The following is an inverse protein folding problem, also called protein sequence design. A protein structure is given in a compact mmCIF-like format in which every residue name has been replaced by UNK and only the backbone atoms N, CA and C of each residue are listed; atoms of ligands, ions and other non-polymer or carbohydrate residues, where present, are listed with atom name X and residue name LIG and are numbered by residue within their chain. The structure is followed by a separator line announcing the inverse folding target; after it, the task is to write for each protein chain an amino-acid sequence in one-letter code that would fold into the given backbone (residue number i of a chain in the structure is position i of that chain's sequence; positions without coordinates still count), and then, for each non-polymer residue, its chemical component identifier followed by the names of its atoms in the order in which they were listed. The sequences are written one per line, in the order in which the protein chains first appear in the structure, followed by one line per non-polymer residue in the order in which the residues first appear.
data_IF_174383073247
#
_entry.id   IF_174383073247
#
_cell.length_a   1.000
_cell.length_b   1.000
_cell.length_c   1.000
_cell.angle_alpha   90.00
_cell.angle_beta   90.00
_cell.angle_gamma   90.00
#
_symmetry.space_group_name_H-M   'P 1'
#
loop_
_entity.id
_entity.type
_entity.pdbx_description
1 polymer ?
#
# COMPACT_ATOMS: atom_id res chain seq x y z
N UNK A 1 -36.72 -15.32 26.66
CA UNK A 1 -36.19 -14.68 25.60
C UNK A 1 -34.75 -13.94 25.63
N UNK A 2 -34.14 -14.24 26.10
CA UNK A 2 -32.71 -14.09 26.38
C UNK A 2 -31.38 -14.84 25.54
N UNK A 3 -31.71 -16.08 24.96
CA UNK A 3 -30.97 -16.67 23.95
C UNK A 3 -30.85 -16.62 22.52
N UNK A 4 -31.62 -15.35 22.04
CA UNK A 4 -31.61 -15.40 20.49
C UNK A 4 -31.11 -13.89 20.34
N UNK A 5 -31.02 -13.05 21.58
CA UNK A 5 -30.46 -11.42 21.41
C UNK A 5 -28.64 -11.82 21.12
N UNK A 6 -28.19 -12.75 21.53
CA UNK A 6 -26.67 -13.48 21.69
C UNK A 6 -26.44 -14.26 20.36
N UNK A 7 -27.00 -14.21 19.50
CA UNK A 7 -26.60 -14.83 18.40
C UNK A 7 -26.62 -13.55 17.59
N UNK A 8 -27.54 -12.54 17.13
CA UNK A 8 -27.77 -11.15 16.62
C UNK A 8 -26.60 -10.47 17.06
N UNK A 9 -25.55 -10.77 18.32
CA UNK A 9 -24.26 -10.02 18.33
C UNK A 9 -23.18 -10.86 17.71
N UNK A 10 -23.25 -12.06 17.74
CA UNK A 10 -22.01 -13.08 16.88
C UNK A 10 -22.14 -12.16 15.77
N UNK A 11 -23.51 -12.26 14.96
CA UNK A 11 -23.14 -12.01 13.11
C UNK A 11 -22.83 -10.86 12.93
N UNK A 12 -22.22 -9.62 14.18
CA UNK A 12 -21.33 -8.67 13.33
C UNK A 12 -20.22 -8.32 13.31
N UNK A 13 -19.64 -9.67 13.95
CA UNK A 13 -17.68 -9.78 14.15
C UNK A 13 -17.40 -10.09 13.08
N UNK A 14 -18.08 -10.13 11.33
CA UNK A 14 -17.95 -10.77 10.07
C UNK A 14 -17.15 -9.48 8.97
N UNK A 15 -16.20 -9.48 8.76
CA UNK A 15 -16.32 -9.21 7.96
C UNK A 15 -15.26 -7.83 8.17
N UNK A 16 -13.93 -7.93 9.07
CA UNK A 16 -12.83 -7.04 8.73
C UNK A 16 -11.72 -7.68 7.59
N UNK A 17 -12.78 -7.70 6.31
CA UNK A 17 -11.80 -7.21 4.81
C UNK A 17 -10.93 -6.13 4.99
N UNK A 18 -9.50 -6.77 4.58
CA UNK A 18 -8.69 -5.44 3.92
C UNK A 18 -9.51 -4.28 3.45
N UNK A 19 -10.04 -3.48 3.48
CA UNK A 19 -10.44 -2.43 2.85
C UNK A 19 -9.14 -1.71 1.89
N UNK A 20 -8.32 -2.25 1.64
CA UNK A 20 -7.57 -1.82 0.26
C UNK A 20 -8.38 -1.24 -0.80
N UNK A 21 -8.17 -0.10 -1.49
CA UNK A 21 -8.99 0.07 -2.68
C UNK A 21 -7.93 0.15 -3.54
N UNK A 22 -6.49 -0.03 -3.08
CA UNK A 22 -5.28 0.49 -4.51
C UNK A 22 -4.12 0.02 -3.75
N UNK A 23 -3.12 -1.17 -4.30
CA UNK A 23 -2.06 -2.06 -3.84
C UNK A 23 -1.18 -1.98 -5.16
N UNK A 24 0.18 -1.10 -5.33
CA UNK A 24 0.85 -1.25 -6.03
C UNK A 24 2.25 -1.80 -5.85
N UNK A 25 3.08 -2.46 -5.82
CA UNK A 25 4.68 -2.72 -5.67
C UNK A 25 5.34 -3.01 -6.65
N UNK A 26 4.43 -3.09 -7.90
CA UNK A 26 5.91 -2.70 -9.41
C UNK A 26 6.02 -4.60 -9.45
N UNK A 27 6.00 -5.30 -8.73
CA UNK A 27 6.77 -6.86 -8.72
C UNK A 27 6.64 -7.32 -9.88
N UNK A 28 5.24 -7.51 -10.72
CA UNK A 28 4.92 -8.12 -11.90
C UNK A 28 5.57 -7.19 -13.22
N UNK A 29 5.70 -6.15 -13.08
CA UNK A 29 6.25 -5.11 -14.07
C UNK A 29 7.32 -5.37 -14.80
N UNK A 30 7.40 -5.40 -16.02
CA UNK A 30 8.72 -5.10 -16.77
C UNK A 30 9.95 -4.62 -16.85
N UNK A 31 10.54 -4.82 -16.28
CA UNK A 31 11.69 -3.29 -16.18
C UNK A 31 12.37 -3.07 -17.11
N UNK A 32 12.85 -1.47 -16.95
CA UNK A 32 12.97 -0.74 -18.51
C UNK A 32 11.97 -0.38 -19.20
N UNK A 33 10.85 -1.24 -18.65
CA UNK A 33 9.45 -0.44 -19.78
C UNK A 33 8.91 0.50 -19.14
N UNK A 34 8.58 1.66 -20.06
CA UNK A 34 7.40 2.59 -19.04
C UNK A 34 6.30 1.76 -18.47
N UNK A 35 5.95 2.75 -17.72
CA UNK A 35 4.80 2.47 -16.58
C UNK A 35 3.59 2.45 -17.34
N UNK A 36 3.10 3.26 -18.32
CA UNK A 36 2.14 3.50 -18.93
C UNK A 36 1.87 2.58 -19.61
N UNK A 37 0.80 1.76 -19.77
CA UNK A 37 0.50 0.61 -20.41
C UNK A 37 1.11 -0.93 -19.55
N UNK A 38 1.37 -1.04 -18.63
CA UNK A 38 1.47 -1.72 -17.43
C UNK A 38 0.22 -1.64 -16.44
N UNK A 39 -0.47 -3.16 -16.35
CA UNK A 39 -1.20 -3.30 -15.15
C UNK A 39 -2.45 -2.04 -15.94
N UNK A 40 -2.99 -1.17 -14.60
CA UNK A 40 -4.29 -0.26 -14.85
C UNK A 40 -3.64 1.30 -14.91
N UNK A 41 -2.19 1.34 -15.42
CA UNK A 41 -1.45 2.77 -15.31
C UNK A 41 -1.51 3.35 -17.19
N UNK A 42 -2.20 4.44 -17.30
CA UNK A 42 -1.59 5.21 -18.61
C UNK A 42 -1.31 6.21 -18.56
N UNK A 43 -0.95 7.42 -19.98
CA UNK A 43 -0.61 8.49 -19.83
C UNK A 43 -1.32 9.47 -20.84
N UNK A 44 -2.58 8.38 -20.80
CA UNK A 44 -4.14 9.13 -21.39
C UNK A 44 -4.21 10.00 -20.67
N UNK A 45 -4.59 11.35 -21.48
CA UNK A 45 -5.27 13.07 -20.94
C UNK A 45 -6.38 12.79 -19.94
N UNK A 46 -7.54 11.72 -20.99
CA UNK A 46 -8.45 11.67 -20.13
C UNK A 46 -8.17 11.26 -18.58
N UNK A 47 -7.52 10.51 -18.34
CA UNK A 47 -7.05 9.66 -16.77
C UNK A 47 -6.50 10.96 -16.11
N UNK A 48 -5.59 11.77 -16.67
CA UNK A 48 -4.52 12.48 -16.18
C UNK A 48 -4.69 13.87 -15.62
N UNK A 49 -6.34 14.38 -15.74
CA UNK A 49 -6.88 15.27 -15.48
C UNK A 49 -6.37 16.31 -16.35
N UNK A 50 -6.12 16.15 -17.83
CA UNK A 50 -5.94 16.85 -19.17
C UNK A 50 -4.75 17.32 -19.86
N UNK A 51 -4.01 16.28 -18.01
CA UNK A 51 -2.31 15.98 -18.36
C UNK A 51 -1.61 15.56 -19.06
N UNK A 52 -2.49 15.16 -20.40
CA UNK A 52 -2.12 14.59 -21.11
C UNK A 52 -0.30 13.84 -21.28
N UNK A 53 0.45 13.12 -21.91
CA UNK A 53 1.72 12.62 -22.15
C UNK A 53 2.60 13.50 -21.79
N UNK A 54 4.11 13.49 -22.58
CA UNK A 54 4.91 14.39 -22.29
C UNK A 54 4.15 15.53 -23.68
N UNK A 55 4.55 17.07 -22.91
CA UNK A 55 3.84 18.14 -23.64
C UNK A 55 5.35 18.44 -24.49
N UNK A 56 6.49 17.85 -25.13
CA UNK A 56 7.61 18.24 -25.06
C UNK A 56 7.58 17.08 -26.27
N UNK A 57 8.38 17.60 -27.17
CA UNK A 57 9.23 16.81 -28.52
C UNK A 57 10.56 16.28 -27.54
N UNK A 58 10.87 14.85 -27.31
CA UNK A 58 11.88 14.20 -26.86
C UNK A 58 11.53 13.59 -24.94
N UNK A 59 10.86 13.84 -24.17
CA UNK A 59 10.28 13.19 -23.65
C UNK A 59 10.39 12.13 -23.38
N UNK A 60 11.17 11.85 -21.82
CA UNK A 60 11.06 9.84 -21.68
C UNK A 60 10.43 9.98 -21.39
N UNK A 61 9.56 8.36 -21.26
CA UNK A 61 8.46 7.81 -19.94
C UNK A 61 9.04 7.71 -18.93
N UNK A 62 8.35 7.59 -17.88
CA UNK A 62 8.69 7.32 -16.28
C UNK A 62 8.30 5.62 -16.41
N UNK A 63 9.78 4.93 -15.93
CA UNK A 63 10.09 3.37 -16.24
C UNK A 63 10.04 2.68 -15.10
N UNK A 64 10.23 1.39 -14.87
CA UNK A 64 9.86 0.62 -13.95
C UNK A 64 11.65 0.29 -13.96
N UNK A 65 12.21 0.10 -12.77
CA UNK A 65 13.42 -0.44 -12.30
C UNK A 65 13.84 -1.42 -11.25
N UNK A 66 14.80 -2.26 -11.46
CA UNK A 66 15.21 -3.13 -10.49
C UNK A 66 15.71 -2.22 -9.16
N UNK A 67 15.07 -0.95 -8.12
CA UNK A 67 15.61 -0.38 -7.67
C UNK A 67 14.67 -0.97 -5.98
N UNK A 68 15.11 -1.63 -5.45
CA UNK A 68 14.53 -1.93 -3.99
C UNK A 68 14.19 -0.90 -3.60
N UNK A 69 13.20 -1.05 -2.77
CA UNK A 69 12.43 -0.07 -2.00
C UNK A 69 11.90 -0.54 -0.85
N UNK A 70 11.46 0.15 -0.08
CA UNK A 70 11.20 -0.84 1.59
C UNK A 70 10.99 0.44 2.80
N UNK A 71 10.13 0.02 3.60
CA UNK A 71 9.63 0.69 4.89
C UNK A 71 9.38 -0.15 5.65
N UNK A 72 9.99 -0.08 6.95
CA UNK A 72 9.39 -1.14 8.16
C UNK A 72 8.02 -0.68 8.75
N UNK A 73 7.42 -2.07 8.62
CA UNK A 73 6.17 -2.49 9.29
C UNK A 73 4.96 -1.82 7.74
N UNK A 74 5.15 -1.31 7.01
CA UNK A 74 5.20 -1.03 5.68
C UNK A 74 5.01 -1.32 4.44
N UNK A 75 6.29 -2.42 4.28
CA UNK A 75 6.42 -3.22 2.72
C UNK A 75 7.72 -3.25 2.67
N UNK A 76 7.61 -3.96 1.40
CA UNK A 76 8.96 -3.87 0.25
C UNK A 76 8.59 -4.38 -0.73
N UNK A 77 9.31 -3.88 -1.85
CA UNK A 77 9.31 -4.23 -3.18
C UNK A 77 10.68 -4.15 -3.90
N UNK A 78 10.55 -5.17 -4.50
CA UNK A 78 12.32 -5.23 -5.45
C UNK A 78 11.91 -4.45 -6.57
N UNK A 79 11.33 -3.84 -7.02
CA UNK A 79 10.93 -2.64 -8.17
C UNK A 79 10.61 -1.76 -7.72
N UNK A 80 10.76 -0.51 -8.48
CA UNK A 80 10.05 0.84 -8.32
C UNK A 80 9.94 1.24 -9.78
N UNK A 81 9.00 3.15 -9.61
CA UNK A 81 8.92 3.57 -10.47
C UNK A 81 10.13 4.94 -10.36
N UNK A 82 10.78 4.77 -11.68
CA UNK A 82 11.70 5.63 -11.70
C UNK A 82 11.12 7.08 -12.05
N UNK A 83 11.24 8.07 -11.35
CA UNK A 83 10.39 9.54 -11.71
C UNK A 83 11.80 10.79 -12.11
N UNK A 84 11.86 11.53 -12.60
CA UNK A 84 12.60 12.64 -13.34
C UNK A 84 11.81 13.57 -13.45
N UNK A 85 12.45 14.64 -13.84
CA UNK A 85 11.84 15.97 -14.75
C UNK A 85 11.87 15.71 -15.92
N UNK A 86 10.56 16.04 -16.88
CA UNK A 86 10.55 16.17 -18.09
C UNK A 86 10.16 14.64 -18.84
N UNK A 87 9.97 13.77 -17.91
CA UNK A 87 8.93 12.40 -18.39
C UNK A 87 7.50 12.50 -18.77
N UNK A 88 6.79 11.64 -18.78
CA UNK A 88 5.38 11.95 -18.59
C UNK A 88 4.57 11.63 -17.61
N UNK A 89 3.34 12.15 -17.71
CA UNK A 89 2.47 11.87 -16.58
C UNK A 89 1.43 10.46 -16.79
N UNK A 90 1.96 10.00 -15.81
CA UNK A 90 1.33 8.72 -15.69
C UNK A 90 -0.12 8.95 -14.59
N UNK A 91 -0.99 7.70 -14.53
CA UNK A 91 -2.09 7.75 -13.86
C UNK A 91 -2.69 6.57 -14.28
N UNK A 92 -3.70 6.17 -12.77
CA UNK A 92 -4.41 5.02 -12.42
C UNK A 92 -5.82 5.38 -11.78
N UNK A 93 -6.94 4.53 -12.34
CA UNK A 93 -7.79 4.45 -11.43
C UNK A 93 -7.66 3.25 -10.46
N UNK A 94 -8.80 3.62 -8.92
CA UNK A 94 -8.72 2.41 -8.04
C UNK A 94 -10.16 2.81 -7.71
N UNK A 95 -10.93 1.97 -6.64
CA UNK A 95 -12.10 1.84 -6.02
C UNK A 95 -12.01 3.65 -5.12
N UNK A 96 -13.39 3.77 -5.97
CA UNK A 96 -13.83 5.48 -5.72
C UNK A 96 -14.41 5.86 -4.27
N UNK A 97 -13.79 6.74 -3.19
CA UNK A 97 -14.21 7.28 -1.97
C UNK A 97 -14.76 8.47 -1.94
N UNK A 98 -16.32 8.50 -1.36
CA UNK A 98 -16.75 9.79 -1.54
C UNK A 98 -17.34 9.96 -0.06
N UNK A 99 -16.60 9.05 1.09
CA UNK A 99 -17.23 9.37 2.20
C UNK A 99 -16.59 8.55 3.86
N UNK A 100 -16.19 9.43 4.85
CA UNK A 100 -15.31 8.99 5.82
C UNK A 100 -13.91 9.05 5.24
N UNK A 101 -13.13 8.28 4.99
CA UNK A 101 -11.36 8.42 5.03
C UNK A 101 -10.85 7.77 3.78
N UNK A 102 -9.95 8.59 3.08
CA UNK A 102 -9.08 7.73 1.77
C UNK A 102 -7.75 8.27 2.66
N UNK A 103 -7.14 6.92 2.98
CA UNK A 103 -5.63 7.16 2.98
C UNK A 103 -4.73 6.72 1.60
N UNK A 104 -4.17 7.54 1.31
CA UNK A 104 -2.87 7.46 -0.15
C UNK A 104 -1.43 7.34 0.22
N UNK A 105 -0.76 6.28 0.07
CA UNK A 105 0.51 6.08 0.63
C UNK A 105 1.40 5.92 -0.10
N UNK A 106 3.12 6.19 -0.38
CA UNK A 106 3.53 5.40 -1.22
C UNK A 106 5.22 6.18 -0.46
N UNK A 107 6.25 4.67 -0.86
CA UNK A 107 7.66 5.16 -0.49
C UNK A 107 8.53 6.30 -1.39
N UNK A 108 9.20 6.93 -1.20
CA UNK A 108 10.21 7.55 -1.81
C UNK A 108 11.55 7.70 -1.35
N UNK A 109 12.70 7.91 -2.69
CA UNK A 109 13.80 7.76 -2.41
C UNK A 109 14.43 8.75 -3.70
N UNK A 110 14.35 9.74 -3.04
CA UNK A 110 15.13 10.93 -3.71
C UNK A 110 16.22 10.88 -3.56
N UNK A 111 17.20 11.36 -4.70
CA UNK A 111 18.19 11.81 -5.04
C UNK A 111 18.65 12.91 -5.58
N UNK A 112 17.77 14.12 -5.81
CA UNK A 112 18.10 15.35 -5.91
C UNK A 112 16.20 15.90 -5.75
N UNK A 113 16.39 17.32 -5.63
CA UNK A 113 14.92 18.46 -5.96
C UNK A 113 15.25 19.19 -6.50
N UNK A 114 14.44 20.09 -7.38
CA UNK A 114 14.86 21.80 -7.61
C UNK A 114 14.41 22.46 -6.73
N UNK A 115 15.45 23.53 -6.54
CA UNK A 115 15.09 24.74 -5.89
C UNK A 115 14.01 25.55 -6.09
N UNK A 116 13.11 25.77 -5.18
CA UNK A 116 12.24 26.64 -5.37
C UNK A 116 12.53 27.73 -4.81
N UNK A 117 12.52 28.69 -6.12
CA UNK A 117 13.09 30.07 -5.85
C UNK A 117 11.81 30.99 -6.44
N UNK A 118 10.48 30.26 -7.22
CA UNK A 118 9.30 30.71 -6.88
C UNK A 118 7.60 30.16 -6.60
N UNK A 119 6.94 30.97 -5.92
CA UNK A 119 5.82 30.43 -5.71
C UNK A 119 4.60 30.30 -6.83
N UNK A 120 4.88 30.32 -8.03
CA UNK A 120 4.21 30.11 -9.20
C UNK A 120 4.23 29.03 -9.89
N UNK A 121 5.31 27.92 -9.70
CA UNK A 121 5.58 26.68 -10.32
C UNK A 121 4.64 25.70 -9.17
N UNK A 122 3.96 24.73 -9.88
CA UNK A 122 3.12 23.61 -9.48
C UNK A 122 4.31 22.64 -9.70
N UNK A 123 4.89 22.55 -8.63
CA UNK A 123 6.22 21.47 -8.85
C UNK A 123 5.45 20.13 -8.07
N UNK A 124 4.39 19.57 -8.28
CA UNK A 124 3.61 18.44 -7.22
C UNK A 124 3.74 17.60 -8.42
N UNK A 125 4.66 16.47 -7.57
CA UNK A 125 4.94 15.07 -8.55
C UNK A 125 3.99 14.14 -8.23
N UNK A 126 2.75 14.16 -7.28
CA UNK A 126 1.77 13.50 -7.13
C UNK A 126 0.43 14.42 -7.21
N UNK A 127 -0.62 13.93 -7.77
CA UNK A 127 -2.14 14.41 -7.87
C UNK A 127 -3.32 13.53 -7.31
N UNK A 128 -4.15 13.61 -6.97
CA UNK A 128 -5.24 12.64 -6.54
C UNK A 128 -6.65 13.71 -6.75
N UNK A 129 -7.76 12.88 -7.69
CA UNK A 129 -8.77 13.69 -8.59
C UNK A 129 -9.94 12.73 -8.70
N UNK A 130 -11.08 13.47 -8.67
CA UNK A 130 -12.39 12.61 -9.44
C UNK A 130 -12.59 12.29 -10.79
N UNK A 131 -13.12 11.49 -11.21
CA UNK A 131 -13.54 10.82 -12.32
C UNK A 131 -14.53 11.87 -12.87
N UNK A 132 -15.74 12.45 -12.04
CA UNK A 132 -16.52 13.80 -12.59
C UNK A 132 -15.99 15.31 -12.95
N UNK A 133 -14.55 15.36 -12.64
CA UNK A 133 -14.14 16.85 -12.51
C UNK A 133 -13.01 17.05 -12.88
N UNK A 134 -12.14 16.28 -13.46
CA UNK A 134 -10.79 16.30 -13.57
C UNK A 134 -9.46 17.31 -12.22
N UNK A 135 -10.88 17.49 -10.94
CA UNK A 135 -9.85 19.05 -10.22
C UNK A 135 -9.49 17.90 -8.92
N UNK A 136 -8.39 18.38 -8.96
CA UNK A 136 -7.36 17.70 -7.99
C UNK A 136 -7.96 18.19 -6.27
N UNK A 137 -8.09 16.88 -5.66
CA UNK A 137 -8.28 17.33 -4.62
C UNK A 137 -7.60 17.43 -3.84
N UNK A 138 -6.06 16.65 -3.47
CA UNK A 138 -4.83 17.41 -3.96
C UNK A 138 -3.80 17.34 -4.34
N UNK A 139 -2.69 17.56 -4.02
CA UNK A 139 -1.49 17.32 -4.61
C UNK A 139 0.07 17.51 -3.67
N UNK A 140 1.14 16.51 -3.78
CA UNK A 140 2.12 16.21 -3.39
C UNK A 140 3.34 16.82 -4.32
N UNK A 141 4.05 17.50 -3.46
CA UNK A 141 5.53 17.87 -4.19
C UNK A 141 6.38 17.82 -3.37
N UNK A 142 7.87 18.11 -4.12
CA UNK A 142 9.11 18.19 -3.32
C UNK A 142 10.01 19.17 -3.66
N UNK A 143 10.80 20.13 -2.98
CA UNK A 143 11.72 21.13 -3.14
C UNK A 143 12.79 20.77 -2.41
N UNK A 144 14.31 21.50 -3.06
CA UNK A 144 15.56 21.36 -2.43
C UNK A 144 15.53 22.16 -1.28
N UNK A 145 15.75 21.25 -0.23
CA UNK A 145 16.37 22.87 1.19
C UNK A 145 17.31 22.57 2.07
N UNK A 146 18.72 23.26 1.96
CA UNK A 146 19.50 22.75 2.97
C UNK A 146 20.08 22.02 3.21
N UNK A 147 20.65 20.94 1.79
CA UNK A 147 21.10 19.59 1.67
C UNK A 147 20.20 18.50 1.85
N UNK A 148 18.85 18.47 1.91
CA UNK A 148 17.49 18.05 2.18
C UNK A 148 16.59 18.48 1.14
N UNK A 149 15.00 17.46 1.14
CA UNK A 149 14.39 18.26 0.76
C UNK A 149 13.05 18.63 1.60
N UNK A 150 11.99 19.21 1.50
CA UNK A 150 10.93 19.08 2.01
C UNK A 150 9.34 18.56 0.86
N UNK A 151 8.87 18.23 1.66
CA UNK A 151 7.54 17.38 1.02
C UNK A 151 6.42 19.08 1.10
N UNK A 152 5.76 19.58 0.39
CA UNK A 152 4.90 20.16 0.16
C UNK A 152 3.08 18.91 -0.14
N UNK A 153 2.25 19.58 0.84
CA UNK A 153 0.63 19.58 0.27
C UNK A 153 0.22 20.43 0.23
N UNK A 154 -1.11 20.43 -0.91
CA UNK A 154 -1.89 21.23 -1.33
C UNK A 154 -3.50 20.55 -1.13
N UNK A 155 -4.27 20.89 -0.68
CA UNK A 155 -6.04 20.66 -1.05
C UNK A 155 -6.39 22.10 -2.23
N UNK A 156 -6.81 21.29 -2.98
CA UNK A 156 -7.57 22.13 -4.26
C UNK A 156 -6.65 23.49 -4.95
N UNK A 157 -6.94 24.68 -4.69
CA UNK A 157 -6.02 25.50 -4.47
C UNK A 157 -5.35 26.65 -3.69
N UNK A 158 -5.70 25.50 -2.36
CA UNK A 158 -5.64 26.56 -0.80
C UNK A 158 -4.03 26.64 -1.00
N UNK A 159 -3.97 26.80 0.40
CA UNK A 159 -1.88 27.39 1.31
C UNK A 159 -1.71 26.16 0.82
N UNK A 160 -0.44 26.07 0.45
CA UNK A 160 0.64 24.73 0.54
C UNK A 160 0.89 24.73 1.96
N UNK A 161 1.29 23.55 2.75
CA UNK A 161 1.86 23.45 3.78
C UNK A 161 3.07 22.45 3.76
N UNK A 162 3.77 22.02 4.61
CA UNK A 162 4.84 21.72 4.62
C UNK A 162 5.60 21.14 5.58
N UNK A 163 6.26 20.23 5.27
CA UNK A 163 7.38 18.96 6.10
C UNK A 163 8.28 19.90 7.07
N UNK A 164 8.77 18.98 7.43
CA UNK A 164 10.44 19.22 7.83
C UNK A 164 10.80 18.33 6.79
N UNK A 165 12.49 18.99 7.27
CA UNK A 165 13.57 18.67 5.38
C UNK A 165 13.92 17.06 5.78
N UNK A 166 14.08 16.27 4.97
CA UNK A 166 13.98 14.70 4.49
C UNK A 166 15.20 14.70 4.19
N UNK A 167 16.00 13.93 4.03
CA UNK A 167 17.33 13.32 3.71
C UNK A 167 17.40 12.95 2.18
N UNK A 168 18.16 13.13 1.35
CA UNK A 168 18.39 12.63 0.09
C UNK A 168 19.00 11.40 -0.05
N UNK A 169 18.53 10.05 -1.14
CA UNK A 169 19.15 8.78 -0.56
C UNK A 169 18.82 7.87 0.26
N UNK A 170 17.35 8.54 0.94
CA UNK A 170 17.21 7.58 1.85
C UNK A 170 15.46 7.16 1.53
N UNK A 171 14.91 6.35 1.95
CA UNK A 171 13.54 5.83 1.65
C UNK A 171 12.35 6.69 2.81
N UNK A 172 11.70 6.91 2.24
CA UNK A 172 10.81 8.26 3.39
C UNK A 172 9.27 7.46 2.98
N UNK A 173 8.31 7.24 4.12
CA UNK A 173 7.10 7.09 3.78
C UNK A 173 6.07 7.82 3.91
N UNK A 174 5.24 8.46 2.93
CA UNK A 174 4.45 9.32 2.89
C UNK A 174 3.27 8.91 3.07
N UNK A 175 1.94 9.14 4.05
CA UNK A 175 1.18 8.63 3.65
C UNK A 175 0.05 9.76 4.19
N UNK A 176 -0.70 10.15 2.93
CA UNK A 176 -1.97 11.14 3.01
C UNK A 176 -3.42 10.58 3.45
N UNK A 177 -4.08 11.37 3.89
CA UNK A 177 -5.56 11.23 4.57
C UNK A 177 -6.20 12.47 4.12
N UNK A 178 -7.18 12.06 3.43
CA UNK A 178 -8.22 13.23 3.02
C UNK A 178 -9.65 12.31 4.39
N UNK A 179 -10.21 13.45 4.61
CA UNK A 179 -11.48 13.11 5.55
C UNK A 179 -12.23 14.00 4.99
N UNK A 180 -13.24 13.31 4.65
CA UNK A 180 -14.76 13.70 4.71
C UNK A 180 -15.91 14.34 5.58
N UNK A 181 -15.91 15.33 5.74
CA UNK A 181 -16.89 16.37 6.94
C UNK A 181 -17.91 16.30 6.13
N UNK A 182 -19.11 16.64 7.15
CA UNK A 182 -20.56 17.05 6.31
C UNK A 182 -20.86 18.23 6.41
N UNK A 183 -19.68 19.31 6.55
CA UNK A 183 -20.04 20.58 6.50
C UNK A 183 -19.90 21.26 4.93
N UNK A 184 -19.71 22.28 4.55
CA UNK A 184 -19.29 22.82 3.32
C UNK A 184 -17.88 23.44 3.71
N UNK A 185 -17.21 23.47 2.86
CA UNK A 185 -15.67 23.61 2.94
C UNK A 185 -14.50 23.37 3.69
N UNK A 186 -15.49 21.93 4.76
CA UNK A 186 -14.58 21.53 5.75
C UNK A 186 -13.91 20.38 5.67
N UNK A 187 -13.71 20.09 4.64
CA UNK A 187 -12.82 18.36 4.35
C UNK A 187 -11.74 18.74 4.57
N UNK A 188 -10.50 17.88 4.90
CA UNK A 188 -9.07 17.67 5.75
C UNK A 188 -8.88 17.02 5.04
N UNK A 189 -7.37 17.46 4.83
CA UNK A 189 -5.89 16.56 4.09
C UNK A 189 -5.13 16.85 5.85
N UNK A 190 -4.71 15.50 5.40
CA UNK A 190 -3.39 15.63 6.20
C UNK A 190 -2.09 14.51 5.94
N UNK A 191 -1.04 14.95 6.14
CA UNK A 191 -0.10 14.22 5.42
C UNK A 191 1.23 14.13 7.11
N UNK A 192 1.35 12.69 7.24
CA UNK A 192 2.01 12.23 7.67
C UNK A 192 3.43 11.53 7.33
N UNK A 193 4.72 12.12 7.69
CA UNK A 193 6.05 11.68 7.04
C UNK A 193 7.01 10.58 7.79
N UNK A 194 7.33 9.56 7.67
CA UNK A 194 8.02 8.62 8.33
C UNK A 194 7.50 8.30 9.59
N UNK A 195 5.99 7.96 9.08
CA UNK A 195 4.94 7.30 10.57
C UNK A 195 5.06 6.21 11.26
N UNK A 196 5.32 5.44 12.08
CA UNK A 196 6.01 4.51 12.77
C UNK A 196 4.60 3.63 12.33
N UNK A 197 4.54 2.73 11.31
CA UNK A 197 3.42 1.76 11.20
C UNK A 197 3.63 0.73 12.30
N UNK A 198 3.76 0.39 13.10
CA UNK A 198 3.64 -0.44 13.51
C UNK A 198 2.43 -0.30 15.14
N UNK A 199 1.74 1.01 15.15
CA UNK A 199 0.60 1.66 16.11
C UNK A 199 -0.19 2.27 15.20
N UNK A 200 -1.55 2.29 15.80
CA UNK A 200 -2.63 2.66 15.71
C UNK A 200 -2.32 4.59 14.89
N UNK A 201 -3.49 4.85 14.31
CA UNK A 201 -2.85 6.35 13.12
C UNK A 201 -2.23 7.19 14.48
N UNK A 202 -0.92 7.47 13.88
CA UNK A 202 -0.28 8.65 14.84
C UNK A 202 -1.31 10.23 14.80
N UNK A 203 -0.77 11.12 15.52
CA UNK A 203 -1.23 12.04 15.55
C UNK A 203 -0.75 13.29 14.15
N UNK A 204 -1.47 13.65 13.22
CA UNK A 204 -0.92 14.20 12.12
C UNK A 204 0.06 15.56 12.35
N UNK A 205 1.00 15.70 11.79
CA UNK A 205 1.91 17.08 12.01
C UNK A 205 1.72 18.23 11.23
N UNK A 206 1.25 17.94 10.16
CA UNK A 206 0.93 18.46 8.75
C UNK A 206 -0.31 18.57 8.40
N UNK A 207 -1.17 19.50 8.20
CA UNK A 207 -2.71 19.84 7.57
C UNK A 207 -3.32 20.78 7.07
N UNK A 208 -3.88 20.66 6.38
CA UNK A 208 -4.53 21.47 5.34
C UNK A 208 -5.68 21.68 5.11
N UNK A 209 -6.59 22.82 5.26
CA UNK A 209 -8.16 22.39 5.19
C UNK A 209 -8.49 23.29 4.12
N UNK A 210 -9.77 23.62 3.78
CA UNK A 210 -10.09 24.67 2.46
C UNK A 210 -10.02 25.86 2.54
N UNK A 211 -9.93 26.37 3.86
CA UNK A 211 -9.51 27.86 4.42
C UNK A 211 -9.61 29.32 3.44
N UNK A 212 -9.44 28.80 2.46
CA UNK A 212 -9.58 30.54 1.49
C UNK A 212 -10.61 30.02 0.28
N UNK A 213 -10.95 31.23 -0.24
CA UNK A 213 -11.64 31.59 -1.30
C UNK A 213 -11.83 30.54 -2.88
N UNK A 214 -12.49 29.24 -2.93
CA UNK A 214 -12.11 28.35 -4.27
C UNK A 214 -11.34 27.31 -3.81
N UNK A 215 -11.75 27.07 -3.01
CA UNK A 215 -11.67 25.26 -2.33
C UNK A 215 -12.87 24.83 -2.06
N UNK A 216 -13.69 24.25 -2.85
CA UNK A 216 -14.79 23.37 -2.45
C UNK A 216 -14.44 21.69 -1.81
N UNK A 217 -15.12 21.46 -1.20
CA UNK A 217 -15.10 19.77 -0.82
C UNK A 217 -15.45 19.24 -2.18
N UNK A 218 -15.23 18.13 -1.95
CA UNK A 218 -15.29 16.59 -2.95
C UNK A 218 -16.53 15.86 -2.96
N UNK A 219 -17.39 16.59 -3.16
CA UNK A 219 -18.88 15.87 -3.16
C UNK A 219 -19.01 14.41 -3.62
N UNK A 220 -18.23 14.34 -5.01
CA UNK A 220 -17.48 12.86 -5.56
C UNK A 220 -16.56 12.30 -5.52
N UNK A 221 -16.71 10.96 -5.93
CA UNK A 221 -16.04 10.02 -4.96
C UNK A 221 -14.44 10.00 -5.49
N UNK A 222 -13.90 10.65 -4.90
CA UNK A 222 -11.75 9.95 -5.45
C UNK A 222 -11.77 9.04 -5.75
N UNK A 223 -11.05 8.85 -7.02
CA UNK A 223 -10.93 7.48 -7.43
C UNK A 223 -9.73 7.57 -8.58
N UNK A 224 -8.93 8.44 -8.26
CA UNK A 224 -7.68 8.35 -9.48
C UNK A 224 -6.80 9.29 -9.01
N UNK A 225 -5.23 9.06 -9.20
CA UNK A 225 -4.35 9.00 -8.86
C UNK A 225 -3.55 9.48 -10.24
N UNK A 226 -2.51 10.01 -10.55
CA UNK A 226 -0.96 9.94 -11.24
C UNK A 226 -0.08 10.71 -10.47
N UNK A 227 1.19 10.37 -11.02
CA UNK A 227 2.51 10.61 -11.04
C UNK A 227 2.92 11.66 -12.13
N UNK A 228 3.02 13.05 -11.98
CA UNK A 228 3.31 14.03 -13.04
C UNK A 228 4.64 13.47 -12.89
N UNK A 229 5.94 13.95 -14.25
CA UNK A 229 6.68 14.07 -14.22
C UNK A 229 7.24 14.93 -15.22
N UNK A 230 6.37 15.80 -15.66
CA UNK A 230 6.40 16.66 -17.58
C UNK A 230 6.25 17.87 -16.87
N UNK A 231 7.18 18.39 -16.02
CA UNK A 231 8.00 19.27 -15.33
C UNK A 231 9.46 19.40 -14.78
N UNK A 232 10.00 20.38 -15.68
CA UNK A 232 11.46 20.70 -15.13
C UNK A 232 11.52 20.51 -13.84
N UNK A 233 10.95 20.93 -12.74
CA UNK A 233 10.66 21.16 -11.09
C UNK A 233 10.41 19.69 -10.20
N UNK A 234 10.35 18.22 -10.95
CA UNK A 234 10.05 17.40 -10.77
C UNK A 234 11.48 17.12 -10.00
N UNK A 235 11.12 16.01 -8.77
CA UNK A 235 12.22 15.69 -7.96
C UNK A 235 12.74 14.15 -8.86
N UNK A 236 13.81 14.02 -8.76
CA UNK A 236 14.74 13.11 -9.26
C UNK A 236 15.08 11.61 -8.28
N UNK A 237 14.80 10.15 -8.67
CA UNK A 237 14.52 9.15 -7.68
C UNK A 237 13.72 8.32 -8.37
N UNK A 238 13.26 7.35 -6.80
CA UNK A 238 12.06 6.65 -7.26
C UNK A 238 11.41 6.33 -6.16
N UNK A 239 10.24 5.73 -6.76
CA UNK A 239 8.82 5.84 -5.83
C UNK A 239 8.67 4.30 -5.90
N UNK A 240 7.61 3.90 -4.52
CA UNK A 240 7.23 2.26 -4.79
C UNK A 240 6.46 2.14 -3.27
N UNK A 241 5.66 0.87 -3.31
CA UNK A 241 4.94 0.55 -2.69
C UNK A 241 3.51 1.64 -2.64
N UNK A 242 2.84 1.35 -3.56
CA UNK A 242 1.54 2.36 -3.79
C UNK A 242 0.27 1.98 -2.60
N UNK A 243 -0.17 2.23 -1.91
CA UNK A 243 -1.48 1.69 -1.24
C UNK A 243 -2.45 2.86 -1.25
N UNK A 244 -3.78 2.24 -1.60
CA UNK A 244 -4.45 2.88 -1.09
C UNK A 244 -5.74 2.64 -0.29
N UNK A 245 -6.58 2.99 1.18
CA UNK A 245 -7.24 2.00 1.85
C UNK A 245 -8.11 3.27 2.60
N UNK A 246 -9.32 2.70 3.47
CA UNK A 246 -10.25 3.45 3.86
C UNK A 246 -10.02 3.44 5.22
N UNK A 247 -9.19 2.45 5.36
CA UNK A 247 -8.32 3.02 7.34
C UNK A 247 -6.82 2.81 7.69
N UNK A 248 -5.74 3.47 8.47
CA UNK A 248 -5.20 3.32 8.81
C UNK A 248 -4.38 1.96 8.98
N UNK A 249 -5.32 0.68 9.80
CA UNK A 249 -5.02 -0.65 9.85
C UNK A 249 -4.39 -0.78 8.62
N UNK A 250 -5.24 -0.75 7.43
CA UNK A 250 -5.65 -1.54 6.10
C UNK A 250 -3.89 -1.62 5.37
N UNK A 251 -2.98 -0.29 5.93
CA UNK A 251 -2.07 0.65 5.23
C UNK A 251 -1.02 -0.34 6.12
N UNK A 252 -1.04 -0.51 7.40
CA UNK A 252 -0.47 -1.50 8.36
C UNK A 252 -0.42 -2.86 7.95
N UNK A 253 -1.28 -3.23 7.63
CA UNK A 253 -1.90 -5.00 7.32
C UNK A 253 -1.43 -4.99 5.91
N UNK A 254 -0.36 -3.86 5.80
CA UNK A 254 0.23 -4.76 4.41
C UNK A 254 -0.29 -6.10 4.26
N UNK A 255 -0.96 -6.76 3.07
CA UNK A 255 -0.78 -8.15 2.80
C UNK A 255 1.17 -7.73 2.23
N UNK A 256 1.71 -8.42 3.82
CA UNK A 256 2.43 -8.93 3.34
C UNK A 256 2.05 -9.89 2.16
N UNK A 257 2.45 -10.00 1.06
CA UNK A 257 2.56 -10.91 -0.02
C UNK A 257 2.74 -11.73 1.54
N UNK A 258 2.07 -12.54 1.88
CA UNK A 258 2.42 -14.42 1.75
C UNK A 258 3.14 -14.18 0.35
N UNK A 259 4.39 -13.83 0.61
CA UNK A 259 5.32 -14.74 0.08
C UNK A 259 4.82 -16.06 0.86
N UNK A 260 3.83 -16.61 -0.07
CA UNK A 260 3.99 -18.07 0.49
C UNK A 260 5.78 -18.36 0.07
N UNK A 261 5.66 -17.67 0.95
CA UNK A 261 7.96 -18.26 1.15
C UNK A 261 7.26 -19.98 0.97
N UNK A 262 7.56 -20.52 -0.44
CA UNK A 262 6.97 -21.54 -0.62
C UNK A 262 8.33 -22.69 -0.03
N UNK A 263 8.64 -22.23 1.51
CA UNK A 263 9.81 -23.18 1.87
C UNK A 263 8.70 -24.20 2.43
N UNK A 264 7.76 -24.08 2.18
CA UNK A 264 6.80 -25.16 2.77
C UNK A 264 5.43 -25.19 1.95
N UNK A 265 5.35 -26.79 1.76
CA UNK A 265 4.13 -27.23 1.14
C UNK A 265 3.15 -28.45 1.41
N UNK A 266 2.13 -27.63 2.64
CA UNK A 266 1.51 -28.83 3.05
C UNK A 266 0.52 -29.76 2.48
N UNK A 267 0.55 -31.13 2.49
CA UNK A 267 -0.48 -31.83 1.58
C UNK A 267 -1.39 -32.27 2.54
N UNK A 268 -2.53 -32.26 2.34
CA UNK A 268 -3.33 -32.43 3.66
C UNK A 268 -4.39 -34.02 3.40
N UNK A 269 -3.59 -34.70 2.64
CA UNK A 269 -4.53 -35.90 1.82
C UNK A 269 -4.76 -36.55 2.57
N UNK A 270 -3.74 -37.02 3.64
CA UNK A 270 -4.26 -38.17 4.49
C UNK A 270 -4.31 -37.44 6.11
N UNK A 271 -4.52 -36.23 6.17
CA UNK A 271 -4.78 -35.96 7.22
C UNK A 271 -5.90 -36.34 8.22
N UNK A 272 -6.90 -37.00 7.53
CA UNK A 272 -7.79 -37.71 8.72
C UNK A 272 -7.67 -39.29 9.15
N UNK A 273 -6.04 -39.69 8.54
CA UNK A 273 -5.36 -40.74 8.94
C UNK A 273 -4.52 -40.64 9.94
N UNK A 274 -4.74 -39.08 10.23
CA UNK A 274 -3.43 -38.71 11.57
C UNK A 274 -1.92 -38.10 10.75
N UNK A 275 -2.27 -38.10 9.49
CA UNK A 275 -0.84 -37.59 8.76
C UNK A 275 -0.90 -36.14 7.82
N UNK A 276 -0.13 -35.50 8.24
CA UNK A 276 0.57 -34.36 6.69
C UNK A 276 1.66 -34.76 6.70
N UNK A 277 1.88 -34.40 5.49
CA UNK A 277 3.42 -34.28 4.82
C UNK A 277 3.56 -32.88 4.15
N UNK A 278 4.63 -32.33 4.53
CA UNK A 278 5.18 -31.44 4.92
C UNK A 278 6.57 -31.37 3.43
N UNK A 279 6.26 -30.91 2.42
CA UNK A 279 7.44 -30.60 1.36
C UNK A 279 8.37 -28.96 2.39
N UNK A 280 9.54 -29.20 2.25
CA UNK A 280 9.85 -28.17 3.08
C UNK A 280 11.58 -28.39 2.02
N UNK A 281 12.00 -26.56 1.74
CA UNK A 281 13.12 -26.55 0.94
C UNK A 281 14.09 -25.24 2.12
N UNK A 282 13.85 -26.03 2.95
CA UNK A 282 14.77 -25.47 4.29
C UNK A 282 14.78 -26.62 5.72
N UNK A 283 15.49 -26.67 6.23
CA UNK A 283 15.93 -27.31 7.49
C UNK A 283 15.53 -26.43 8.65
N UNK A 284 14.39 -26.98 9.34
CA UNK A 284 14.44 -26.61 10.86
C UNK A 284 14.38 -27.24 12.10
N UNK A 285 14.97 -26.74 13.13
CA UNK A 285 14.66 -27.78 14.45
C UNK A 285 13.92 -27.36 15.30
N UNK A 286 13.26 -27.81 16.41
CA UNK A 286 12.30 -26.97 17.55
C UNK A 286 11.31 -26.16 16.95
N UNK A 287 11.05 -26.30 15.60
CA UNK A 287 9.68 -25.36 14.68
C UNK A 287 8.03 -25.24 15.42
N UNK A 288 7.31 -25.08 16.11
CA UNK A 288 6.05 -24.68 16.30
C UNK A 288 5.28 -25.10 15.18
N UNK A 289 3.88 -26.32 15.28
CA UNK A 289 3.58 -26.73 14.45
C UNK A 289 2.09 -26.57 14.87
N UNK A 290 1.30 -25.61 14.46
CA UNK A 290 0.09 -25.57 14.77
C UNK A 290 -1.06 -25.50 13.71
N UNK A 291 -2.29 -26.46 14.00
CA UNK A 291 -3.72 -26.31 13.32
C UNK A 291 -4.74 -25.96 13.77
N UNK A 292 -5.49 -24.67 12.86
CA UNK A 292 -6.31 -24.02 13.40
C UNK A 292 -7.93 -24.50 12.68
N UNK A 293 -8.81 -24.68 12.89
CA UNK A 293 -10.20 -24.58 12.36
C UNK A 293 -10.50 -23.51 12.02
N UNK A 294 -11.56 -22.91 11.01
CA UNK A 294 -11.35 -21.52 10.09
C UNK A 294 -12.73 -20.51 11.08
N UNK A 295 -13.17 -21.14 12.62
CA UNK A 295 -12.96 -20.33 13.61
C UNK A 295 -12.10 -20.06 14.67
N UNK A 296 -11.23 -20.27 14.36
CA UNK A 296 -9.85 -20.16 15.25
C UNK A 296 -9.92 -20.87 16.37
N UNK A 297 -10.24 -22.05 16.43
CA UNK A 297 -10.18 -23.16 17.35
C UNK A 297 -8.91 -23.71 16.77
N UNK A 298 -7.74 -23.77 18.28
CA UNK A 298 -6.37 -24.45 18.10
C UNK A 298 -6.96 -26.33 17.96
N UNK A 299 -6.44 -26.85 17.01
CA UNK A 299 -7.08 -28.14 17.37
C UNK A 299 -5.54 -29.27 17.02
N UNK A 300 -4.20 -28.49 17.24
CA UNK A 300 -3.03 -29.53 17.16
C UNK A 300 -1.95 -28.27 17.55
N UNK A 301 -1.01 -28.45 18.60
CA UNK A 301 0.21 -27.76 18.37
C UNK A 301 1.39 -28.63 19.14
N UNK A 302 1.88 -28.84 18.50
CA UNK A 302 3.45 -29.45 18.86
C UNK A 302 4.85 -28.77 17.96
N UNK A 303 6.11 -29.72 18.89
CA UNK A 303 7.18 -29.01 18.14
C UNK A 303 7.54 -30.28 17.59
N UNK A 304 8.44 -29.84 16.05
CA UNK A 304 8.83 -30.58 14.93
C UNK A 304 9.93 -29.73 14.19
N UNK A 305 10.58 -31.00 13.97
CA UNK A 305 11.75 -30.85 13.18
C UNK A 305 11.73 -31.35 11.66
N UNK A 306 12.41 -30.01 10.59
CA UNK A 306 11.90 -30.75 9.38
C UNK A 306 13.25 -30.59 8.40
N UNK A 307 13.32 -30.85 7.87
CA UNK A 307 15.11 -31.75 7.02
C UNK A 307 14.27 -30.76 5.27
N UNK A 308 14.81 -30.72 4.22
CA UNK A 308 15.13 -29.82 3.08
C UNK A 308 14.43 -30.81 2.26
N UNK A 309 13.20 -31.25 2.37
CA UNK A 309 12.62 -32.37 1.23
C UNK A 309 11.44 -32.62 1.95
N UNK A 310 10.44 -33.83 1.62
CA UNK A 310 9.08 -34.27 1.93
C UNK A 310 9.18 -34.97 3.43
N UNK A 311 8.56 -34.30 4.72
CA UNK A 311 8.51 -34.47 5.89
C UNK A 311 7.09 -35.41 6.09
N UNK A 312 6.83 -36.51 6.75
CA UNK A 312 5.64 -37.06 7.53
C UNK A 312 5.90 -36.54 8.42
N UNK A 313 4.70 -35.70 9.36
CA UNK A 313 4.05 -35.40 10.18
C UNK A 313 3.05 -35.70 10.68
N UNK A 314 3.69 -36.89 12.09
CA UNK A 314 2.06 -37.67 12.90
C UNK A 314 1.17 -36.16 13.34
N UNK A 315 0.06 -36.24 13.36
CA UNK A 315 -0.86 -35.31 13.74
C UNK A 315 -1.83 -36.07 15.12
N UNK A 316 -3.26 -35.35 15.27
CA UNK A 316 -4.51 -35.79 15.80
C UNK A 316 -5.23 -36.03 14.49
N UNK A 317 -6.02 -36.83 14.36
CA UNK A 317 -6.53 -37.02 12.88
C UNK A 317 -7.98 -35.75 12.76
N UNK A 318 -7.82 -35.50 11.78
CA UNK A 318 -8.63 -34.38 11.65
C UNK A 318 -9.73 -35.19 10.72
N UNK A 319 -11.06 -35.20 12.20
CA UNK A 319 -11.91 -36.37 11.61
C UNK A 319 -13.02 -35.43 11.02
N UNK A 320 -13.11 -34.04 10.30
CA UNK A 320 -14.79 -33.16 9.62
C UNK A 320 -13.69 -32.47 8.44
N UNK A 321 -14.67 -33.10 7.37
CA UNK A 321 -14.38 -32.39 6.13
C UNK A 321 -14.26 -30.79 6.05
N UNK A 322 -13.50 -30.29 5.91
CA UNK A 322 -13.54 -28.76 5.60
C UNK A 322 -12.01 -28.23 5.71
N UNK A 323 -11.94 -26.77 5.47
CA UNK A 323 -11.06 -26.07 5.64
C UNK A 323 -10.55 -25.55 7.17
N UNK A 324 -8.80 -25.77 7.01
CA UNK A 324 -8.45 -25.73 8.11
C UNK A 324 -6.93 -24.66 8.13
N UNK A 325 -6.09 -23.99 8.77
CA UNK A 325 -4.45 -23.26 8.95
C UNK A 325 -4.20 -24.19 9.51
N UNK A 326 -2.49 -24.94 9.03
CA UNK A 326 -1.56 -25.15 9.49
C UNK A 326 -0.40 -23.87 9.26
N UNK A 327 0.25 -23.55 11.02
CA UNK A 327 1.28 -22.16 11.23
C UNK A 327 2.51 -23.48 11.16
N UNK A 328 3.71 -23.18 10.48
CA UNK A 328 4.63 -23.50 11.20
C UNK A 328 5.92 -21.98 11.49
N UNK A 329 6.03 -22.37 12.88
CA UNK A 329 6.89 -20.74 13.15
C UNK A 329 8.25 -21.40 13.85
N UNK A 330 9.41 -21.10 13.52
CA UNK A 330 10.83 -21.39 14.00
C UNK A 330 11.98 -21.01 13.20
N UNK A 331 13.03 -20.48 14.26
CA UNK A 331 14.02 -20.10 13.19
C UNK A 331 14.08 -18.91 12.35
N UNK A 332 13.01 -17.98 12.64
CA UNK A 332 12.91 -16.83 11.62
C UNK A 332 11.50 -16.95 10.86
N UNK A 333 11.32 -18.16 10.12
CA UNK A 333 10.15 -18.51 9.61
C UNK A 333 8.79 -18.57 10.11
N UNK A 334 7.86 -17.84 9.88
CA UNK A 334 6.56 -18.10 10.16
C UNK A 334 5.72 -17.90 9.14
N UNK A 335 5.41 -19.55 8.75
CA UNK A 335 4.56 -19.51 7.68
C UNK A 335 3.09 -19.97 7.77
N UNK A 336 2.02 -19.71 7.37
CA UNK A 336 0.88 -20.24 7.18
C UNK A 336 0.33 -20.79 5.81
N UNK A 337 -0.47 -21.96 6.10
CA UNK A 337 -0.96 -22.43 5.04
C UNK A 337 -2.65 -22.86 5.29
N UNK A 338 -3.39 -22.66 3.98
CA UNK A 338 -4.46 -23.12 4.08
C UNK A 338 -4.36 -24.48 3.37
N UNK A 339 -5.56 -25.17 4.11
CA UNK A 339 -5.53 -26.65 3.70
C UNK A 339 -7.24 -27.32 3.93
N UNK A 340 -7.30 -28.14 2.89
CA UNK A 340 -8.59 -28.74 2.64
C UNK A 340 -8.41 -29.97 3.03
N UNK A 341 -9.40 -30.62 3.86
CA UNK A 341 -9.31 -32.12 4.72
C UNK A 341 -10.73 -32.60 4.08
N UNK A 342 -10.79 -33.57 2.76
CA UNK A 342 -12.04 -34.12 2.47
C UNK A 342 -12.93 -35.14 3.31
#
# INVERSE_FOLDING_TARGET
MTKKLLLLALLNSFAMFSQLVFNEDFSTYTTGQPLSGQGTWTNNSSLNGGLGGCAGIGCISSSIVNTSISYPNYGNSTKSLSISSEQDAVGTVFTGVSSGSLYLSFVVNFSSAVNSSSSSLSQDFFRVMSSGNYNTAFRIGAYNSGGGFVIFMQKGSGAKVYSSALTYNQNHLLVMKYTYNSGTNDDLVSLFVDPNMSVSEPTTTIQTSDGGAGTTDYITAIDRMNFRANYSTIPSGVIGLVKGSKTWGDLTLGTSNLEFNSSFIVNSKNAKNGLLTINSNTNLENASLSIYSMDGKLLENRTISLIDSENSIAINPIQNGGVYIVSIIGNGVNSNQKIYVE
#
